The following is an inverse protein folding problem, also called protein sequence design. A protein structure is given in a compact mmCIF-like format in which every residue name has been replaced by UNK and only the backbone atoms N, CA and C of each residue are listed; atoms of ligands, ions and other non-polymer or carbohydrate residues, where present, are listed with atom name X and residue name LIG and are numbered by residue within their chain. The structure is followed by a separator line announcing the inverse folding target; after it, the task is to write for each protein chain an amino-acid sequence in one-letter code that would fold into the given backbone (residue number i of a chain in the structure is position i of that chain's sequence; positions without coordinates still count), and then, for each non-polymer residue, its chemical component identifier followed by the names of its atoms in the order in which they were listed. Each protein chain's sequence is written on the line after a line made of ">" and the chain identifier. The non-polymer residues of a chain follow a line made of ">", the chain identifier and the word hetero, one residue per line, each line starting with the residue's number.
data_IF_026279527000
#
_entry.id   IF_026279527000
#
_cell.length_a   1.000
_cell.length_b   1.000
_cell.length_c   1.000
_cell.angle_alpha   90.00
_cell.angle_beta   90.00
_cell.angle_gamma   90.00
#
_symmetry.space_group_name_H-M   'P 1'
#
loop_
_entity.id
_entity.type
_entity.pdbx_description
1 polymer ?
#
# COMPACT_ATOMS: atom_id res chain seq x y z
N UNK A 1 10.47 -22.56 10.98
CA UNK A 1 11.46 -20.62 10.28
C UNK A 1 10.78 -20.50 9.18
N UNK A 2 10.02 -19.71 9.13
CA UNK A 2 9.36 -18.72 8.17
C UNK A 2 9.41 -17.99 7.52
N UNK A 3 10.29 -18.20 5.98
CA UNK A 3 10.89 -17.36 5.38
C UNK A 3 10.56 -15.79 5.66
N UNK A 4 11.50 -15.18 6.08
CA UNK A 4 11.96 -13.64 6.12
C UNK A 4 11.31 -13.54 4.62
N UNK A 5 10.39 -13.22 4.76
CA UNK A 5 9.93 -12.03 3.60
C UNK A 5 10.69 -11.16 3.04
N UNK A 6 11.50 -11.13 2.10
CA UNK A 6 12.47 -10.32 1.97
C UNK A 6 12.34 -9.41 0.99
N UNK A 7 11.94 -7.99 1.32
CA UNK A 7 11.49 -6.64 1.28
C UNK A 7 12.24 -6.43 0.43
N UNK A 8 12.53 -6.72 -0.51
CA UNK A 8 13.53 -5.84 -1.77
C UNK A 8 12.68 -4.62 -2.13
N UNK A 9 13.43 -3.70 -1.88
CA UNK A 9 13.33 -2.32 -2.25
C UNK A 9 13.48 -2.62 -3.46
N UNK A 10 12.32 -1.12 -4.55
CA UNK A 10 11.28 -0.36 -3.80
C UNK A 10 10.27 -1.03 -3.44
N UNK A 11 9.32 -0.49 -2.59
CA UNK A 11 8.25 -0.96 -1.52
C UNK A 11 7.21 -0.91 -2.45
N UNK A 12 7.15 0.57 -3.26
CA UNK A 12 5.72 0.48 -4.40
C UNK A 12 5.74 -0.72 -5.25
N UNK A 13 6.97 -2.06 -5.27
CA UNK A 13 6.79 -2.83 -6.57
C UNK A 13 6.32 -3.74 -5.58
N UNK A 14 6.30 -3.84 -4.44
CA UNK A 14 5.47 -5.21 -3.74
C UNK A 14 4.38 -4.93 -3.67
N UNK A 15 3.42 -5.68 -4.67
CA UNK A 15 2.17 -6.04 -4.74
C UNK A 15 1.22 -6.73 -3.83
N UNK A 16 1.69 -7.47 -3.14
CA UNK A 16 1.01 -7.98 -2.14
C UNK A 16 0.74 -7.24 -0.88
N UNK A 17 1.78 -6.08 -0.60
CA UNK A 17 1.84 -5.43 -0.01
C UNK A 17 1.05 -4.63 0.16
N UNK A 18 0.91 -3.62 -1.52
CA UNK A 18 -0.25 -2.80 -2.06
C UNK A 18 -1.04 -3.25 -1.62
N UNK A 19 -1.79 -4.48 -1.84
CA UNK A 19 -3.08 -5.02 -1.75
C UNK A 19 -3.68 -5.29 -0.62
N UNK A 20 -2.96 -5.55 0.21
CA UNK A 20 -3.06 -6.34 1.46
C UNK A 20 -3.33 -4.31 2.11
N UNK A 21 -3.05 -2.99 1.93
CA UNK A 21 -3.00 -2.60 3.21
C UNK A 21 -3.85 -1.67 1.94
N UNK A 22 -4.21 -1.63 0.47
CA UNK A 22 -5.46 -0.91 -0.09
C UNK A 22 -6.88 -1.71 0.73
N UNK A 23 -7.27 -3.39 0.44
CA UNK A 23 -7.89 -3.55 1.12
C UNK A 23 -8.07 -3.46 2.60
N UNK A 24 -6.88 -3.32 3.88
CA UNK A 24 -7.23 -2.72 4.71
C UNK A 24 -7.91 -1.38 5.05
N UNK A 25 -7.07 -0.13 4.10
CA UNK A 25 -7.72 1.35 3.85
C UNK A 25 -9.20 0.98 3.59
N UNK A 26 -9.80 0.39 2.41
CA UNK A 26 -11.31 0.11 1.93
C UNK A 26 -12.33 0.23 2.73
N UNK A 27 -11.63 -0.51 3.96
CA UNK A 27 -13.16 -1.14 5.22
C UNK A 27 -12.26 -0.28 6.12
N UNK A 28 -11.57 0.65 6.34
CA UNK A 28 -11.60 2.03 7.26
C UNK A 28 -11.89 3.18 6.68
N UNK A 29 -12.82 4.12 7.56
CA UNK A 29 -13.12 5.06 6.81
C UNK A 29 -12.96 6.18 7.93
N UNK A 30 -12.41 7.67 7.77
CA UNK A 30 -12.07 8.65 8.18
C UNK A 30 -10.87 8.76 9.44
N UNK A 31 -10.92 8.56 10.92
CA UNK A 31 -9.73 8.74 11.80
C UNK A 31 -9.33 7.46 11.58
N UNK A 32 -10.18 6.35 12.06
CA UNK A 32 -9.24 4.89 11.73
C UNK A 32 -8.31 4.85 10.59
N UNK A 33 -8.94 5.19 9.33
CA UNK A 33 -8.44 5.13 7.61
C UNK A 33 -6.98 5.88 7.97
N UNK A 34 -6.97 6.71 8.76
CA UNK A 34 -5.75 7.90 8.48
C UNK A 34 -4.78 7.66 10.14
N UNK A 35 -5.56 7.06 10.60
CA UNK A 35 -4.26 6.44 12.18
C UNK A 35 -3.63 5.43 11.98
N UNK A 36 -4.78 4.67 11.02
CA UNK A 36 -4.12 3.17 10.35
C UNK A 36 -2.64 4.10 9.01
N UNK A 37 -2.54 4.55 8.58
CA UNK A 37 -2.35 5.31 7.13
C UNK A 37 -0.64 5.55 8.02
N UNK A 38 -1.06 6.75 8.87
CA UNK A 38 0.60 7.26 9.43
C UNK A 38 0.83 6.18 10.18
N UNK A 39 0.36 5.30 10.80
CA UNK A 39 1.08 3.90 11.39
C UNK A 39 2.02 3.67 10.64
N UNK A 40 1.75 2.97 9.62
CA UNK A 40 1.98 2.21 8.34
C UNK A 40 2.75 3.16 7.67
N UNK A 41 2.62 4.14 7.76
CA UNK A 41 4.03 5.33 6.65
C UNK A 41 5.05 5.27 7.45
N UNK A 42 5.10 5.47 8.72
CA UNK A 42 5.91 5.48 9.67
C UNK A 42 7.01 4.02 9.55
N UNK A 43 6.24 3.18 9.60
CA UNK A 43 6.36 2.21 9.81
C UNK A 43 7.65 1.76 8.38
N UNK A 44 7.00 2.17 7.22
CA UNK A 44 7.82 2.28 6.24
C UNK A 44 8.64 2.91 5.98
N UNK A 45 8.80 4.33 6.73
CA UNK A 45 9.96 5.21 6.82
C UNK A 45 10.92 4.63 7.36
N UNK A 46 10.53 4.27 8.47
CA UNK A 46 11.66 3.39 9.31
C UNK A 46 13.01 1.79 8.95
N UNK A 47 11.82 1.28 8.07
CA UNK A 47 12.31 0.28 7.23
C UNK A 47 13.23 0.89 5.96
N UNK A 48 12.20 2.10 5.69
CA UNK A 48 13.70 2.55 4.57
C UNK A 48 14.52 3.01 4.87
N UNK A 49 14.47 3.84 5.77
CA UNK A 49 15.70 4.82 6.68
C UNK A 49 16.64 3.53 6.96
N UNK A 50 16.04 2.47 7.96
CA UNK A 50 17.08 1.17 8.02
C UNK A 50 17.81 0.86 6.94
N UNK A 51 17.44 0.85 5.84
CA UNK A 51 18.19 0.04 4.71
C UNK A 51 19.28 1.39 4.35
N UNK A 52 19.69 2.05 4.95
CA UNK A 52 20.70 3.15 4.55
C UNK A 52 20.51 4.30 3.24
N UNK A 53 19.11 4.09 3.49
CA UNK A 53 18.87 4.99 2.48
C UNK A 53 18.45 6.89 2.62
N UNK A 54 18.98 7.59 2.42
CA UNK A 54 18.14 9.10 2.48
C UNK A 54 17.27 9.25 2.77
N UNK A 55 16.69 10.03 3.73
CA UNK A 55 15.42 10.76 4.66
C UNK A 55 14.21 10.91 3.92
N UNK A 56 14.95 11.72 2.53
CA UNK A 56 14.22 12.17 1.25
C UNK A 56 13.79 11.41 0.32
N UNK A 57 14.19 10.18 0.15
CA UNK A 57 14.53 9.20 -0.44
C UNK A 57 13.60 8.17 -0.62
N UNK A 58 13.45 8.12 1.10
CA UNK A 58 12.56 7.60 1.64
C UNK A 58 11.34 7.68 1.51
N UNK A 59 10.95 9.02 1.86
CA UNK A 59 10.16 9.81 1.67
C UNK A 59 9.03 9.57 0.50
N UNK A 60 9.91 9.97 -0.50
CA UNK A 60 9.46 9.82 -1.97
C UNK A 60 9.27 8.25 -2.22
N UNK A 61 9.47 6.88 -1.64
CA UNK A 61 9.34 6.04 -1.88
C UNK A 61 7.76 5.48 -0.91
N UNK A 62 7.69 5.86 -0.14
CA UNK A 62 6.59 5.90 0.80
C UNK A 62 5.41 6.43 0.05
N UNK A 63 5.67 7.45 -0.64
CA UNK A 63 4.37 8.53 -1.19
C UNK A 63 4.22 7.85 -2.25
N UNK A 64 5.24 7.10 -2.99
CA UNK A 64 4.86 5.91 -4.53
C UNK A 64 4.39 5.10 -4.00
N UNK A 65 4.60 4.75 -3.07
CA UNK A 65 3.99 3.79 -2.39
C UNK A 65 2.25 3.91 -2.04
N UNK A 66 1.72 4.95 -1.35
CA UNK A 66 0.49 5.50 -1.29
C UNK A 66 0.01 5.84 -2.25
N UNK A 67 0.53 5.92 -3.55
CA UNK A 67 -0.39 6.47 -4.37
C UNK A 67 -0.41 4.60 -5.21
N UNK A 68 0.34 4.17 -5.11
CA UNK A 68 0.31 2.70 -5.70
C UNK A 68 -1.10 1.92 -4.91
N UNK A 69 -1.12 1.93 -3.46
CA UNK A 69 -2.65 1.88 -2.89
C UNK A 69 -3.51 2.52 -3.16
N UNK A 70 -3.48 3.85 -3.04
CA UNK A 70 -4.91 4.37 -3.65
C UNK A 70 -4.96 3.41 -5.09
N UNK A 71 -4.43 3.67 -5.81
CA UNK A 71 -4.43 2.92 -7.61
C UNK A 71 -5.39 1.68 -7.65
N UNK A 72 -4.50 0.85 -6.54
CA UNK A 72 -5.42 -0.27 -6.13
C UNK A 72 -6.36 0.05 -5.68
N UNK A 73 -7.10 0.44 -4.73
CA UNK A 73 -8.48 1.01 -4.22
C UNK A 73 -9.66 1.46 -5.14
N UNK A 74 -8.87 2.37 -5.75
CA UNK A 74 -9.48 2.73 -7.53
C UNK A 74 -9.88 1.43 -8.32
N UNK A 75 -8.78 0.63 -8.85
CA UNK A 75 -9.05 -0.63 -9.87
C UNK A 75 -9.71 -1.36 -9.09
N UNK A 76 -9.96 -1.55 -7.72
CA UNK A 76 -11.45 -2.51 -6.82
C UNK A 76 -12.50 -2.09 -7.12
N UNK A 77 -12.83 -0.82 -7.76
CA UNK A 77 -14.01 0.00 -7.57
C UNK A 77 -14.90 -0.33 -8.79
N UNK A 78 -13.96 -0.80 -9.90
CA UNK A 78 -14.00 -0.93 -11.82
C UNK A 78 -14.95 -2.45 -11.45
N UNK A 79 -14.43 -3.44 -10.31
CA UNK A 79 -14.56 -4.70 -10.89
C UNK A 79 -15.95 -4.97 -10.32
N UNK A 80 -17.24 -3.79 -10.60
CA UNK A 80 -18.76 -4.66 -10.54
C UNK A 80 -18.98 -5.40 -11.42
N UNK A 81 -18.90 -6.88 -11.28
CA UNK A 81 -19.88 -7.21 -12.27
C UNK A 81 -20.77 -6.73 -13.20
N UNK A 82 -20.13 -6.55 -14.61
CA UNK A 82 -21.04 -6.21 -15.70
C UNK A 82 -22.68 -7.01 -15.93
N UNK A 83 -23.48 -6.54 -16.17
CA UNK A 83 -24.59 -7.76 -15.97
C UNK A 83 -24.83 -7.56 -17.12
N UNK A 84 -24.54 -9.46 -17.81
CA UNK A 84 -24.55 -10.22 -19.11
C UNK A 84 -25.85 -9.81 -19.34
N UNK A 85 -26.53 -8.72 -19.71
CA UNK A 85 -27.53 -8.82 -20.55
C UNK A 85 -27.64 -10.04 -21.91
N UNK A 86 -28.43 -10.73 -21.15
CA UNK A 86 -28.64 -11.56 -22.54
C UNK A 86 -29.64 -11.37 -23.74
N UNK A 87 -29.68 -11.41 -24.57
CA UNK A 87 -30.60 -11.11 -25.52
C UNK A 87 -31.73 -11.94 -25.91
#
# INVERSE_FOLDING_TARGET
>A
MSPEKIRAFPIDRQVFLVREVAAKLGNLHGEPATSFWRAKASELLDLVVGSGRDRTAAGDEVRRFFLAVQREMSAGVVAEPMPILSA
#
